data_IF_494794960397
#
_entry.id   IF_494794960397
#
_cell.length_a   1.000
_cell.length_b   1.000
_cell.length_c   1.000
_cell.angle_alpha   90.00
_cell.angle_beta   90.00
_cell.angle_gamma   90.00
#
_symmetry.space_group_name_H-M   'P 1'
#
loop_
_entity.id
_entity.type
_entity.pdbx_description
1 polymer ?
#
# COMPACT_ATOMS: atom_id res chain seq x y z
N UNK A 1 -40.90 -19.66 -28.80
CA UNK A 1 -39.75 -18.21 -28.20
C UNK A 1 -39.15 -19.02 -27.00
N UNK A 2 -37.86 -19.24 -26.89
CA UNK A 2 -37.52 -20.23 -25.64
C UNK A 2 -36.37 -19.24 -24.86
N UNK A 3 -36.70 -18.95 -23.55
CA UNK A 3 -36.11 -18.11 -23.07
C UNK A 3 -35.19 -18.26 -22.69
N UNK A 4 -33.70 -18.21 -22.67
CA UNK A 4 -32.32 -18.58 -21.91
C UNK A 4 -32.67 -18.34 -20.63
N UNK A 5 -32.67 -18.30 -19.30
CA UNK A 5 -32.16 -17.71 -18.82
C UNK A 5 -30.72 -18.28 -18.35
N UNK A 6 -29.98 -17.00 -18.31
CA UNK A 6 -28.78 -16.58 -18.47
C UNK A 6 -28.42 -16.90 -16.39
N UNK A 7 -28.19 -18.04 -16.02
CA UNK A 7 -27.75 -18.03 -14.29
C UNK A 7 -25.94 -17.66 -14.50
N UNK A 8 -25.60 -16.76 -14.02
CA UNK A 8 -24.32 -16.21 -14.20
C UNK A 8 -23.45 -16.85 -13.11
N UNK A 9 -22.92 -18.52 -13.50
CA UNK A 9 -22.01 -18.75 -12.83
C UNK A 9 -20.50 -18.47 -13.06
N UNK A 10 -20.18 -17.58 -11.83
CA UNK A 10 -19.31 -17.36 -11.23
C UNK A 10 -17.44 -18.71 -11.54
N UNK A 11 -17.02 -18.38 -12.43
CA UNK A 11 -16.24 -19.40 -12.85
C UNK A 11 -14.67 -19.04 -12.56
N UNK A 12 -14.25 -19.33 -11.44
CA UNK A 12 -12.92 -19.62 -10.91
C UNK A 12 -11.81 -20.18 -11.55
N UNK A 13 -11.31 -19.27 -12.24
CA UNK A 13 -9.93 -19.73 -13.40
C UNK A 13 -8.60 -20.62 -12.45
N UNK A 14 -9.16 -21.73 -12.00
CA UNK A 14 -7.75 -22.19 -11.35
C UNK A 14 -6.59 -23.11 -11.78
N UNK A 15 -7.12 -23.59 -12.83
CA UNK A 15 -6.50 -24.61 -13.77
C UNK A 15 -6.67 -24.30 -15.27
N UNK A 16 -5.15 -24.09 -16.03
CA UNK A 16 -5.44 -23.86 -17.64
C UNK A 16 -6.12 -24.98 -18.43
N UNK A 17 -6.32 -25.86 -18.23
CA UNK A 17 -7.17 -26.81 -19.02
C UNK A 17 -8.28 -26.89 -18.90
N UNK A 18 -9.08 -25.89 -17.85
CA UNK A 18 -10.23 -25.42 -17.64
C UNK A 18 -11.14 -24.20 -18.28
N UNK A 19 -9.89 -23.28 -18.99
CA UNK A 19 -10.34 -22.34 -19.27
C UNK A 19 -11.06 -22.50 -20.27
N UNK A 20 -12.00 -21.27 -20.39
CA UNK A 20 -12.78 -20.91 -21.44
C UNK A 20 -11.73 -20.44 -22.88
N UNK A 21 -12.60 -20.67 -23.94
CA UNK A 21 -11.83 -20.52 -25.34
C UNK A 21 -11.93 -18.77 -25.79
N UNK A 22 -12.76 -18.17 -24.53
CA UNK A 22 -12.74 -16.82 -24.64
C UNK A 22 -11.27 -16.34 -24.20
N UNK A 23 -11.07 -16.81 -23.47
CA UNK A 23 -9.91 -16.69 -22.55
C UNK A 23 -8.30 -16.55 -23.05
N UNK A 24 -8.31 -18.39 -23.88
CA UNK A 24 -7.55 -18.13 -24.80
C UNK A 24 -7.31 -16.66 -26.00
N UNK A 25 -8.51 -16.46 -26.57
CA UNK A 25 -8.49 -15.56 -27.88
C UNK A 25 -8.41 -14.06 -26.38
N UNK A 26 -8.61 -13.55 -25.75
CA UNK A 26 -8.25 -12.69 -25.10
C UNK A 26 -6.96 -12.48 -24.75
N UNK A 27 -5.85 -13.63 -24.40
CA UNK A 27 -4.85 -13.81 -24.29
C UNK A 27 -3.73 -13.27 -25.82
N UNK A 28 -4.23 -14.12 -26.46
CA UNK A 28 -3.43 -14.26 -27.85
C UNK A 28 -3.70 -12.43 -28.59
N UNK A 29 -5.17 -12.12 -28.24
CA UNK A 29 -4.79 -10.44 -28.54
C UNK A 29 -4.89 -9.52 -28.10
N UNK A 30 -4.47 -9.92 -26.48
CA UNK A 30 -4.28 -9.13 -25.87
C UNK A 30 -2.16 -8.86 -25.59
N UNK A 31 -1.72 -10.22 -26.30
CA UNK A 31 -0.51 -10.16 -26.58
C UNK A 31 0.45 -9.49 -27.66
N UNK A 32 -1.15 -9.86 -28.65
CA UNK A 32 -0.37 -9.13 -29.72
C UNK A 32 -0.35 -7.35 -29.47
N UNK A 33 -1.21 -6.99 -28.75
CA UNK A 33 -1.45 -5.62 -28.77
C UNK A 33 -0.08 -5.52 -27.36
N UNK A 34 0.42 -6.31 -27.15
CA UNK A 34 1.21 -5.77 -26.02
C UNK A 34 0.97 -5.33 -24.70
N UNK A 35 -0.48 -5.70 -24.44
CA UNK A 35 -1.09 -5.21 -23.04
C UNK A 35 -1.42 -6.62 -22.30
N UNK A 36 -1.17 -7.76 -22.56
CA UNK A 36 -1.20 -8.87 -21.74
C UNK A 36 -0.78 -8.43 -20.24
N UNK A 37 0.37 -8.26 -19.84
CA UNK A 37 0.53 -8.18 -18.66
C UNK A 37 -0.33 -7.15 -17.54
N UNK A 38 -1.48 -6.43 -18.57
CA UNK A 38 -2.63 -5.65 -17.55
C UNK A 38 -3.35 -5.93 -17.95
N UNK A 39 -4.07 -7.37 -18.44
CA UNK A 39 -5.25 -8.12 -18.54
C UNK A 39 -4.82 -9.19 -17.98
N UNK A 40 -3.96 -9.92 -18.00
CA UNK A 40 -3.21 -11.18 -17.19
C UNK A 40 -3.85 -11.13 -15.61
N UNK A 41 -5.69 -11.59 -15.61
CA UNK A 41 -5.92 -11.79 -13.85
C UNK A 41 -4.76 -12.35 -12.72
N UNK A 42 -3.86 -13.47 -13.71
CA UNK A 42 -3.14 -14.06 -12.97
C UNK A 42 -1.36 -13.72 -12.79
N UNK A 43 -1.06 -12.19 -13.38
CA UNK A 43 -0.46 -11.41 -13.23
C UNK A 43 0.28 -10.75 -11.80
N UNK A 44 1.27 -11.18 -11.15
CA UNK A 44 1.97 -10.36 -10.17
C UNK A 44 1.54 -9.17 -9.69
N UNK A 45 1.35 -8.39 -11.03
CA UNK A 45 1.61 -6.84 -11.05
C UNK A 45 -0.06 -6.54 -11.81
N UNK A 46 -0.58 -7.42 -11.75
CA UNK A 46 -2.19 -7.20 -12.58
C UNK A 46 -2.98 -5.73 -11.85
N UNK A 47 -3.34 -4.94 -12.80
CA UNK A 47 -3.49 -3.65 -12.19
C UNK A 47 -5.17 -3.74 -11.37
N UNK A 48 -5.74 -4.77 -11.20
CA UNK A 48 -6.81 -4.83 -10.48
C UNK A 48 -6.47 -4.96 -8.77
N UNK A 49 -4.84 -5.69 -8.79
CA UNK A 49 -4.37 -5.86 -7.49
C UNK A 49 -3.70 -4.81 -7.37
N UNK A 50 -3.06 -3.84 -8.35
CA UNK A 50 -2.34 -2.41 -7.86
C UNK A 50 -3.19 -0.86 -7.63
N UNK A 51 -4.25 -0.86 -7.82
CA UNK A 51 -5.09 -0.29 -7.51
C UNK A 51 -5.30 0.52 -6.17
N UNK A 52 -5.01 0.20 -5.24
CA UNK A 52 -4.47 0.15 -3.89
C UNK A 52 -3.61 1.55 -4.08
N UNK A 53 -4.37 2.88 -4.06
CA UNK A 53 -3.85 4.22 -4.16
C UNK A 53 -2.39 4.14 -2.75
N UNK A 54 -1.74 4.54 -3.18
CA UNK A 54 -0.45 4.98 -1.51
C UNK A 54 -0.95 5.70 -0.65
N UNK A 55 -0.74 5.12 0.25
CA UNK A 55 -1.39 6.16 1.71
C UNK A 55 -0.76 7.57 1.60
N UNK A 56 -1.26 8.10 2.25
CA UNK A 56 -0.68 9.27 2.48
C UNK A 56 0.53 9.30 3.86
N UNK A 57 1.59 10.45 3.19
CA UNK A 57 2.66 10.69 4.21
C UNK A 57 1.86 10.74 5.80
N UNK A 58 2.43 10.56 6.92
CA UNK A 58 2.23 11.06 8.16
C UNK A 58 2.58 12.54 8.56
N UNK A 59 1.55 13.02 8.68
CA UNK A 59 1.73 14.55 9.06
C UNK A 59 2.79 14.55 10.33
N UNK A 60 3.13 16.02 9.79
CA UNK A 60 4.62 16.66 11.15
C UNK A 60 4.04 16.74 12.48
N UNK A 61 2.38 16.52 12.88
CA UNK A 61 1.94 16.70 14.03
C UNK A 61 2.28 15.07 14.74
N UNK A 62 1.84 14.33 13.65
CA UNK A 62 1.72 13.14 13.95
C UNK A 62 3.22 12.69 14.35
N UNK A 63 4.32 12.89 13.22
CA UNK A 63 5.60 12.23 13.54
C UNK A 63 6.15 13.31 14.66
N UNK A 64 5.98 14.43 15.17
CA UNK A 64 6.20 14.85 15.99
C UNK A 64 5.99 14.20 17.64
N UNK A 65 4.51 13.99 17.50
CA UNK A 65 3.69 13.05 18.65
C UNK A 65 4.67 11.66 19.04
N UNK A 66 5.04 11.05 17.42
CA UNK A 66 5.72 9.57 18.05
C UNK A 66 7.01 9.73 18.22
N UNK A 67 7.64 10.63 17.89
CA UNK A 67 8.80 11.29 18.38
C UNK A 67 9.04 11.44 19.86
N UNK A 68 8.05 12.08 20.26
CA UNK A 68 7.36 12.67 21.48
C UNK A 68 7.48 11.80 22.56
N UNK A 69 6.78 10.52 22.37
CA UNK A 69 6.12 9.42 22.83
C UNK A 69 7.66 8.16 22.64
N UNK A 70 8.29 8.07 21.68
CA UNK A 70 9.63 7.67 22.03
C UNK A 70 10.57 8.12 22.79
N UNK A 71 10.67 9.59 23.35
CA UNK A 71 11.88 10.19 23.47
C UNK A 71 11.07 10.16 25.31
N UNK A 72 9.68 9.60 25.89
CA UNK A 72 9.35 9.59 26.57
C UNK A 72 9.47 8.05 27.31
N UNK A 73 10.11 7.06 26.31
CA UNK A 73 9.81 5.86 26.38
C UNK A 73 10.64 5.72 28.32
N UNK A 74 12.33 6.02 28.07
CA UNK A 74 12.92 5.85 29.36
C UNK A 74 12.53 6.33 30.55
N UNK A 75 11.27 7.26 30.53
CA UNK A 75 10.82 7.74 31.84
C UNK A 75 10.08 6.89 32.57
N UNK A 76 8.95 6.34 31.41
CA UNK A 76 8.25 5.42 31.56
C UNK A 76 8.74 3.88 31.93
N UNK A 77 10.10 3.32 31.30
CA UNK A 77 10.71 2.40 31.61
C UNK A 77 11.01 2.18 33.11
N UNK A 78 11.42 3.66 33.54
CA UNK A 78 11.64 3.99 34.96
C UNK A 78 10.43 4.00 35.53
N UNK A 79 10.08 4.58 35.71
CA UNK A 79 8.42 4.59 36.33
C UNK A 79 7.31 3.33 36.59
N UNK A 80 7.80 2.37 35.63
CA UNK A 80 6.96 0.66 35.23
C UNK A 80 8.18 -0.10 36.39
N UNK A 81 9.00 0.20 36.59
CA UNK A 81 9.78 -0.74 37.18
C UNK A 81 9.20 -0.16 38.62
N UNK A 82 8.60 -1.41 38.98
CA UNK A 82 8.18 -1.76 40.69
C UNK A 82 9.34 -1.42 41.75
N UNK A 83 10.49 -1.93 40.95
CA UNK A 83 11.43 -2.09 42.57
C UNK A 83 11.53 -0.40 42.94
N UNK A 84 11.76 -0.64 44.39
CA UNK A 84 12.04 0.36 45.41
C UNK A 84 13.07 1.48 44.73
N UNK A 85 12.78 2.46 44.81
CA UNK A 85 13.37 3.79 44.39
C UNK A 85 15.25 3.73 44.67
N UNK A 86 15.49 3.08 45.73
CA UNK A 86 16.53 3.13 45.84
C UNK A 86 17.84 2.43 45.33
N UNK A 87 16.86 1.16 44.58
CA UNK A 87 17.41 -0.12 43.54
C UNK A 87 17.24 0.47 42.40
N UNK A 88 16.25 1.34 41.82
CA UNK A 88 15.99 1.69 40.72
C UNK A 88 17.03 2.25 39.49
N UNK A 89 18.09 3.48 40.51
CA UNK A 89 19.14 4.28 39.83
C UNK A 89 18.45 5.37 39.55
N UNK A 90 19.26 6.18 38.85
CA UNK A 90 18.91 7.71 39.08
C UNK A 90 17.93 7.88 38.18
N UNK A 91 16.95 8.51 38.42
CA UNK A 91 15.83 8.64 37.06
C UNK A 91 16.22 9.39 36.25
N UNK A 92 15.70 8.96 34.62
CA UNK A 92 16.32 9.58 33.36
C UNK A 92 15.54 11.12 33.31
N UNK A 93 16.09 11.98 32.90
CA UNK A 93 16.20 13.28 32.50
C UNK A 93 14.79 13.49 31.73
N UNK A 94 13.77 14.32 31.64
CA UNK A 94 12.70 14.63 30.58
C UNK A 94 13.76 15.10 29.57
N UNK A 95 13.69 14.48 28.25
CA UNK A 95 13.34 14.69 27.32
C UNK A 95 12.96 16.44 26.63
N UNK A 96 13.69 16.89 25.81
CA UNK A 96 13.37 18.30 25.21
C UNK A 96 11.89 17.81 24.08
N UNK A 97 11.02 18.57 24.24
CA UNK A 97 9.46 18.63 23.17
C UNK A 97 10.49 18.15 21.95
N UNK A 98 9.63 17.39 21.24
CA UNK A 98 9.99 17.23 19.28
C UNK A 98 9.96 18.33 18.87
N UNK A 99 10.77 18.62 17.72
CA UNK A 99 10.83 19.31 16.58
C UNK A 99 10.86 19.85 15.57
N UNK A 100 10.56 20.24 14.37
CA UNK A 100 10.68 20.17 13.28
C UNK A 100 11.78 19.95 12.31
N UNK A 101 12.93 20.71 13.23
CA UNK A 101 14.25 20.25 12.92
C UNK A 101 14.44 18.54 13.09
N UNK A 102 13.63 18.28 13.95
CA UNK A 102 14.49 16.96 14.60
C UNK A 102 13.78 15.76 13.55
N UNK A 103 12.65 16.07 12.50
CA UNK A 103 11.95 15.38 12.30
C UNK A 103 11.81 15.67 10.59
N UNK A 104 12.42 17.03 10.17
CA UNK A 104 12.28 17.28 8.77
C UNK A 104 13.05 16.31 7.28
N UNK A 105 14.24 16.06 7.97
CA UNK A 105 14.76 14.65 7.23
C UNK A 105 14.06 13.38 6.69
N UNK A 106 12.98 12.93 7.80
CA UNK A 106 12.34 11.58 7.93
C UNK A 106 10.64 12.41 7.50
N UNK A 107 10.32 13.49 7.55
CA UNK A 107 9.27 13.68 6.47
C UNK A 107 9.40 14.25 4.83
N UNK A 108 10.99 14.65 4.43
CA UNK A 108 11.54 14.68 3.48
C UNK A 108 11.47 13.46 2.82
N UNK A 109 11.71 12.05 3.34
CA UNK A 109 12.23 11.01 3.04
C UNK A 109 10.95 10.85 2.67
N UNK A 110 10.06 10.91 3.39
CA UNK A 110 8.17 10.08 3.43
C UNK A 110 7.97 10.59 2.05
N UNK A 111 8.10 11.98 1.83
CA UNK A 111 6.93 12.95 0.82
C UNK A 111 7.85 12.06 -0.71
N UNK A 112 9.37 12.16 -0.79
CA UNK A 112 9.61 11.56 -1.93
C UNK A 112 8.86 10.09 -2.50
N UNK A 113 9.19 9.44 -1.30
CA UNK A 113 8.90 8.02 -1.46
C UNK A 113 7.14 7.81 -1.63
N UNK A 114 6.53 8.95 -1.12
CA UNK A 114 5.00 9.01 -1.93
C UNK A 114 5.23 9.29 -3.31
N UNK A 115 5.71 10.74 -3.81
CA UNK A 115 5.57 10.98 -4.71
C UNK A 115 5.90 10.16 -5.63
N UNK A 116 6.82 9.47 -5.68
CA UNK A 116 7.13 8.42 -6.74
C UNK A 116 6.25 6.89 -6.72
N UNK A 117 5.91 6.69 -5.57
CA UNK A 117 4.22 5.39 -5.32
C UNK A 117 3.32 6.25 -6.14
N UNK A 118 3.17 7.69 -5.97
CA UNK A 118 2.22 8.20 -6.44
C UNK A 118 2.03 8.40 -8.20
N UNK A 119 3.76 8.91 -8.56
CA UNK A 119 3.37 8.63 -9.93
C UNK A 119 3.55 7.20 -10.98
N UNK A 120 4.05 6.49 -9.87
CA UNK A 120 3.48 5.12 -10.76
C UNK A 120 2.47 4.45 -10.81
N UNK A 121 1.41 4.96 -9.64
CA UNK A 121 -0.05 4.44 -9.67
C UNK A 121 -0.78 5.41 -10.50
N UNK A 122 -0.55 6.58 -10.56
CA UNK A 122 -1.40 7.54 -11.60
C UNK A 122 -0.99 7.25 -12.87
N UNK A 123 0.39 6.69 -13.44
CA UNK A 123 0.91 6.17 -15.12
C UNK A 123 -0.19 5.22 -15.04
N UNK A 124 -0.49 3.88 -13.93
CA UNK A 124 -0.65 2.86 -14.31
C UNK A 124 -2.38 2.63 -14.34
N UNK A 125 -2.90 3.65 -13.57
CA UNK A 125 -4.28 3.91 -13.40
C UNK A 125 -4.61 4.51 -14.74
N UNK A 126 -4.33 5.58 -15.14
CA UNK A 126 -4.38 6.20 -16.58
C UNK A 126 -4.23 5.68 -17.46
N UNK A 127 -3.03 4.43 -17.73
CA UNK A 127 -3.08 3.50 -18.80
C UNK A 127 -4.01 2.38 -18.43
N UNK A 128 -4.65 2.13 -17.24
CA UNK A 128 -5.40 0.97 -17.51
C UNK A 128 -6.72 1.55 -17.43
N UNK A 129 -6.83 2.98 -17.83
CA UNK A 129 -8.75 3.59 -17.85
C UNK A 129 -8.53 3.66 -19.27
N UNK A 130 -7.36 4.30 -20.37
CA UNK A 130 -7.33 3.96 -21.75
C UNK A 130 -7.24 2.79 -22.27
N UNK A 131 -7.20 1.61 -21.45
CA UNK A 131 -7.53 0.35 -22.14
C UNK A 131 -8.58 0.25 -22.13
N UNK A 132 -9.41 0.11 -21.54
CA UNK A 132 -11.09 -0.08 -20.88
C UNK A 132 -11.82 0.95 -21.78
N UNK A 133 -11.80 2.32 -21.84
CA UNK A 133 -12.29 3.24 -22.41
C UNK A 133 -12.50 2.90 -24.61
N UNK A 134 -11.37 2.10 -24.76
CA UNK A 134 -10.80 1.40 -25.85
C UNK A 134 -11.68 0.32 -26.31
N UNK A 135 -12.07 -0.54 -25.32
CA UNK A 135 -13.10 -1.72 -25.64
C UNK A 135 -14.31 -1.45 -25.53
#
# INVERSE_FOLDING_TARGET
>A
MPTFTSTSTSIFLRDRASWPTWYFKLEADSTFRNIWSYVDPQASDAPHLIAIEPTDPLTTESLLLVLDYRRAEPIREWEADERPEHEKGARPRPAAAARFSDIKEELAARQKTYDSRYTIWVQRASRYQYIWDWV
#
